data_IF_647032035216
#
_entry.id   IF_647032035216
#
_cell.length_a   1.000
_cell.length_b   1.000
_cell.length_c   1.000
_cell.angle_alpha   90.00
_cell.angle_beta   90.00
_cell.angle_gamma   90.00
#
_symmetry.space_group_name_H-M   'P 1'
#
loop_
_entity.id
_entity.type
_entity.pdbx_description
1 polymer ?
#
# COMPACT_ATOMS: atom_id res chain seq x y z
N UNK A 1 -8.64 13.77 -15.88
CA UNK A 1 -8.26 12.59 -16.02
C UNK A 1 -8.55 11.75 -14.87
N UNK A 2 -9.19 10.80 -14.34
CA UNK A 2 -9.18 10.32 -12.68
C UNK A 2 -7.92 9.70 -12.49
N UNK A 3 -7.31 9.85 -11.62
CA UNK A 3 -6.58 9.37 -10.25
C UNK A 3 -6.45 7.96 -10.77
N UNK A 4 -5.24 7.30 -10.57
CA UNK A 4 -5.19 5.95 -10.69
C UNK A 4 -5.12 5.28 -9.12
N UNK A 5 -5.14 6.18 -7.85
CA UNK A 5 -5.49 5.91 -6.30
C UNK A 5 -6.83 5.73 -6.93
N UNK A 6 -7.46 6.65 -7.17
CA UNK A 6 -8.96 5.94 -6.86
C UNK A 6 -9.98 4.86 -8.36
N UNK A 7 -8.98 5.08 -9.33
CA UNK A 7 -9.77 3.67 -10.33
C UNK A 7 -9.32 2.96 -9.72
N UNK A 8 -8.09 2.17 -9.46
CA UNK A 8 -7.51 0.87 -9.08
C UNK A 8 -7.69 0.36 -7.29
N UNK A 9 -8.74 1.56 -6.81
CA UNK A 9 -8.54 1.16 -5.40
C UNK A 9 -8.81 -0.27 -4.38
N UNK A 10 -9.61 -0.42 -5.00
CA UNK A 10 -10.23 -1.92 -4.90
C UNK A 10 -9.42 -3.03 -4.98
N UNK A 11 -8.46 -3.09 -6.07
CA UNK A 11 -7.32 -4.07 -6.50
C UNK A 11 -6.27 -3.54 -5.44
N UNK A 12 -5.73 -2.59 -5.06
CA UNK A 12 -4.97 -1.91 -3.95
C UNK A 12 -5.03 -2.23 -2.68
N UNK A 13 -6.48 -2.46 -2.35
CA UNK A 13 -6.68 -2.62 -0.72
C UNK A 13 -7.08 -3.97 -0.75
N UNK A 14 -6.63 -4.45 -2.08
CA UNK A 14 -7.58 -6.54 -1.85
C UNK A 14 -6.56 -7.20 -0.89
N UNK A 15 -6.61 -7.99 -0.08
CA UNK A 15 -6.51 -9.31 0.66
C UNK A 15 -4.98 -9.99 0.28
N UNK A 16 -4.71 -9.82 -0.71
CA UNK A 16 -4.00 -11.22 -1.16
C UNK A 16 -2.23 -10.17 -1.05
N UNK A 17 -1.55 -11.16 -1.59
CA UNK A 17 0.37 -10.24 -1.72
C UNK A 17 0.44 -9.19 -2.37
N UNK A 18 0.04 -9.56 -3.97
CA UNK A 18 0.61 -8.83 -4.76
C UNK A 18 -0.27 -7.47 -4.34
N UNK A 19 -1.52 -7.29 -3.68
CA UNK A 19 -2.28 -6.08 -3.41
C UNK A 19 -1.44 -5.24 -2.39
N UNK A 20 -0.82 -6.34 -1.21
CA UNK A 20 0.29 -5.78 -0.47
C UNK A 20 1.15 -4.84 -0.62
N UNK A 21 2.11 -5.60 -1.78
CA UNK A 21 3.06 -4.75 -2.51
C UNK A 21 2.63 -3.66 -3.21
N UNK A 22 1.15 -3.41 -4.02
CA UNK A 22 0.68 -1.88 -3.94
C UNK A 22 0.80 -0.73 -3.36
N UNK A 23 -0.12 -1.51 -1.85
CA UNK A 23 -0.32 -0.99 -0.65
C UNK A 23 1.49 -0.13 -0.33
N UNK A 24 2.05 -0.96 -0.08
CA UNK A 24 3.81 -0.78 0.10
C UNK A 24 4.21 0.62 -1.05
N UNK A 25 4.14 0.40 -1.91
CA UNK A 25 4.36 1.16 -3.19
C UNK A 25 3.47 2.65 -2.56
N UNK A 26 2.27 2.94 -2.36
CA UNK A 26 1.58 3.73 -2.03
C UNK A 26 1.88 4.45 -0.92
N UNK A 27 2.43 3.87 0.32
CA UNK A 27 3.22 4.37 1.38
C UNK A 27 4.27 4.80 1.12
N UNK A 28 5.38 4.04 0.63
CA UNK A 28 6.74 4.19 0.19
C UNK A 28 6.77 5.80 -0.99
N UNK A 29 5.71 5.97 -2.11
CA UNK A 29 5.48 7.34 -2.19
C UNK A 29 5.31 8.60 -1.10
N UNK A 30 4.26 8.17 0.00
CA UNK A 30 3.61 9.46 0.58
C UNK A 30 5.03 9.78 1.54
N UNK A 31 5.57 8.33 2.59
CA UNK A 31 6.68 8.41 3.35
C UNK A 31 7.47 7.42 3.19
N UNK A 32 8.68 7.51 2.28
CA UNK A 32 9.47 6.27 1.84
C UNK A 32 10.60 6.20 2.77
N UNK A 33 10.99 6.90 3.83
CA UNK A 33 12.06 6.78 4.98
C UNK A 33 11.16 5.51 6.16
N UNK A 34 10.01 6.00 6.42
CA UNK A 34 9.14 4.66 7.49
C UNK A 34 8.62 3.75 6.49
N UNK A 35 8.61 4.05 5.13
CA UNK A 35 7.74 2.94 4.76
C UNK A 35 8.64 2.30 3.26
N UNK A 36 9.19 1.48 3.33
CA UNK A 36 10.20 1.67 2.22
C UNK A 36 9.49 0.41 1.21
N UNK A 37 9.59 0.54 0.04
CA UNK A 37 9.37 -0.45 -0.83
C UNK A 37 10.46 -1.06 -1.77
N UNK A 38 10.13 -2.71 -1.88
CA UNK A 38 11.29 -3.69 -2.29
C UNK A 38 11.31 -3.53 -3.46
N UNK A 39 12.47 -3.07 -3.97
CA UNK A 39 12.29 -3.23 -5.73
C UNK A 39 12.32 -4.73 -6.13
N UNK A 40 12.72 -5.72 -5.55
CA UNK A 40 12.92 -6.91 -6.15
C UNK A 40 11.09 -7.52 -6.37
N UNK A 41 10.22 -7.10 -5.51
CA UNK A 41 8.82 -6.97 -5.52
C UNK A 41 8.12 -6.96 -7.05
N UNK A 42 8.97 -5.77 -7.73
CA UNK A 42 8.36 -5.50 -9.46
C UNK A 42 8.88 -7.48 -10.34
N UNK A 43 9.78 -7.97 -9.79
CA UNK A 43 10.10 -8.74 -10.89
C UNK A 43 8.63 -10.09 -10.36
N UNK A 44 7.83 -10.21 -9.45
CA UNK A 44 6.60 -11.10 -9.36
C UNK A 44 5.53 -10.64 -9.29
N UNK A 45 5.22 -9.52 -9.88
CA UNK A 45 3.72 -8.50 -10.45
C UNK A 45 3.49 -9.49 -11.79
N UNK A 46 2.25 -9.79 -11.88
CA UNK A 46 1.90 -9.86 -13.31
C UNK A 46 1.62 -8.60 -13.75
N UNK A 47 1.21 -8.76 -15.43
CA UNK A 47 0.95 -7.77 -15.90
C UNK A 47 -0.10 -6.84 -15.64
N UNK A 48 -1.31 -7.09 -14.91
CA UNK A 48 -2.54 -6.33 -14.32
C UNK A 48 -1.71 -5.00 -13.61
N UNK A 49 -1.01 -6.31 -12.34
CA UNK A 49 -0.28 -5.22 -10.94
C UNK A 49 0.89 -4.48 -11.26
N UNK A 50 1.39 -4.84 -12.54
CA UNK A 50 2.69 -3.90 -12.82
C UNK A 50 2.01 -3.05 -13.62
N UNK A 51 1.27 -2.77 -14.44
CA UNK A 51 -0.21 -2.05 -15.49
C UNK A 51 -0.10 -1.03 -14.17
N UNK A 52 -0.90 -1.12 -13.22
CA UNK A 52 -1.33 -0.56 -11.92
C UNK A 52 -0.36 0.44 -11.51
N UNK A 53 0.69 -0.42 -11.08
CA UNK A 53 2.32 0.31 -10.49
C UNK A 53 2.99 1.50 -11.21
N UNK A 54 2.74 1.03 -12.76
CA UNK A 54 3.60 2.19 -13.62
C UNK A 54 2.34 3.19 -13.68
N UNK A 55 0.83 3.38 -13.30
CA UNK A 55 0.55 4.23 -13.34
C UNK A 55 -0.18 5.56 -12.28
N UNK A 56 0.26 4.49 -11.24
CA UNK A 56 0.79 5.23 -9.73
C UNK A 56 1.88 5.95 -9.72
N UNK A 57 3.09 5.15 -10.31
CA UNK A 57 4.27 5.97 -10.17
C UNK A 57 4.23 6.98 -11.31
N UNK A 58 4.03 7.27 -12.21
CA UNK A 58 3.38 7.95 -13.44
C UNK A 58 2.74 9.32 -12.86
N UNK A 59 1.18 8.94 -12.22
CA UNK A 59 0.71 9.83 -11.68
C UNK A 59 1.49 10.82 -10.32
N UNK A 60 2.11 9.91 -9.77
CA UNK A 60 2.73 10.64 -8.35
C UNK A 60 3.99 11.69 -9.13
N UNK A 61 4.89 11.37 -10.17
CA UNK A 61 5.07 11.99 -10.69
C UNK A 61 5.09 13.20 -11.37
N UNK A 62 3.72 13.12 -12.03
CA UNK A 62 3.13 14.50 -12.16
C UNK A 62 2.46 15.76 -11.25
N UNK A 63 1.79 14.80 -10.02
CA UNK A 63 1.13 15.82 -8.92
C UNK A 63 1.49 15.37 -7.58
N UNK A 64 2.62 14.41 -7.86
CA UNK A 64 3.18 13.68 -6.53
C UNK A 64 1.59 14.44 -5.18
N UNK A 65 2.11 14.58 -3.73
CA UNK A 65 0.94 15.08 -2.74
C UNK A 65 -0.17 15.74 -3.26
N UNK A 66 -0.34 16.52 -4.40
CA UNK A 66 -0.93 17.36 -4.83
C UNK A 66 -2.70 16.28 -4.94
N UNK A 67 -2.28 15.63 -5.48
CA UNK A 67 -3.73 14.19 -5.88
C UNK A 67 -4.34 14.08 -4.58
N UNK A 68 -5.26 14.37 -4.37
CA UNK A 68 -6.15 14.17 -2.87
C UNK A 68 -6.52 12.98 -2.93
N UNK A 69 -6.66 12.09 -3.73
CA UNK A 69 -6.92 10.69 -3.73
C UNK A 69 -6.04 9.38 -3.70
N UNK A 70 -4.72 10.29 -3.68
CA UNK A 70 -3.63 9.38 -3.44
C UNK A 70 -3.26 9.55 -1.97
N UNK A 71 -3.51 10.87 -1.52
CA UNK A 71 -3.36 11.07 0.18
C UNK A 71 -4.14 10.47 0.92
N UNK A 72 -5.40 10.52 0.57
CA UNK A 72 -6.86 9.58 1.05
C UNK A 72 -6.46 8.14 1.21
N UNK A 73 -5.96 7.56 -0.02
CA UNK A 73 -5.49 6.32 0.18
C UNK A 73 -4.54 5.93 0.85
N UNK A 74 -3.31 6.51 0.65
CA UNK A 74 -2.07 6.24 1.61
C UNK A 74 -2.73 6.55 3.20
N UNK A 75 -3.33 7.58 3.79
CA UNK A 75 -4.01 7.61 5.27
C UNK A 75 -4.82 6.12 5.30
N UNK A 76 -5.64 5.92 4.31
CA UNK A 76 -6.27 4.56 4.67
C UNK A 76 -5.09 3.03 4.72
N UNK A 77 -4.30 3.30 3.63
CA UNK A 77 -3.45 2.36 3.86
C UNK A 77 -2.59 2.28 5.16
N UNK A 78 -2.00 3.40 5.78
CA UNK A 78 -1.35 3.76 7.18
C UNK A 78 -2.84 3.28 8.14
N UNK A 79 -3.63 3.57 8.04
CA UNK A 79 -4.39 2.88 9.31
C UNK A 79 -4.83 1.52 9.26
N UNK A 80 -4.90 1.15 7.91
CA UNK A 80 -4.96 -0.25 7.94
C UNK A 80 -3.46 -1.38 8.26
N UNK A 81 -2.54 -0.48 8.07
CA UNK A 81 -1.20 -1.71 8.94
C UNK A 81 -1.04 -1.27 10.68
N UNK A 82 -1.69 -0.18 10.96
CA UNK A 82 -1.44 -0.18 12.11
C UNK A 82 -2.53 -1.10 12.84
N UNK A 83 -3.59 -1.12 12.77
CA UNK A 83 -4.61 -2.01 12.65
C UNK A 83 -3.94 -3.30 12.67
N UNK A 84 -3.72 -4.39 11.98
CA UNK A 84 -2.94 -5.35 11.16
C UNK A 84 -1.82 -5.30 12.19
N UNK A 85 -0.70 -4.51 12.45
CA UNK A 85 0.32 -4.46 13.86
C UNK A 85 -0.27 -4.52 14.98
N UNK A 86 -1.54 -3.93 15.45
CA UNK A 86 -2.30 -4.00 17.22
C UNK A 86 -2.86 -5.56 16.69
N UNK A 87 -3.52 -6.09 15.73
CA UNK A 87 -3.84 -7.24 15.93
C UNK A 87 -3.23 -8.61 16.27
N UNK A 88 -1.86 -8.34 15.79
CA UNK A 88 -0.66 -9.30 15.86
C UNK A 88 -0.23 -9.25 17.12
N UNK A 89 0.03 -8.33 18.05
CA UNK A 89 0.54 -7.60 19.25
C UNK A 89 -0.49 -8.16 20.18
N UNK A 90 -1.84 -8.24 20.09
CA UNK A 90 -2.87 -8.59 21.44
C UNK A 90 -2.94 -10.46 20.75
N UNK A 91 -2.43 -10.84 19.98
CA UNK A 91 -2.65 -12.34 19.80
C UNK A 91 -1.58 -12.91 20.62
N UNK A 92 -0.31 -12.04 20.14
CA UNK A 92 0.93 -12.69 21.07
C UNK A 92 0.72 -12.50 22.73
N UNK A 93 0.10 -11.55 22.84
CA UNK A 93 0.10 -11.40 24.22
C UNK A 93 -0.88 -12.14 24.78
N UNK A 94 -1.98 -12.41 24.65
CA UNK A 94 -2.89 -13.52 24.55
C UNK A 94 -2.37 -14.93 24.71
N UNK A 95 -1.57 -15.07 23.60
CA UNK A 95 -0.76 -16.83 23.78
C UNK A 95 0.12 -16.66 24.76
N UNK A 96 1.12 -15.45 25.10
CA UNK A 96 1.98 -15.78 26.63
C UNK A 96 1.29 -15.65 27.83
N UNK A 97 0.16 -15.56 28.02
CA UNK A 97 -0.56 -15.53 29.33
C UNK A 97 -1.08 -16.51 29.02
N UNK A 98 -1.08 -17.56 28.91
CA UNK A 98 -1.57 -19.11 28.50
C UNK A 98 -0.76 -20.42 29.17
N UNK A 99 0.41 -19.85 28.82
CA UNK A 99 2.03 -20.56 29.52
C UNK A 99 2.31 -20.62 30.05
#
# INVERSE_FOLDING_TARGET
MESPFKRHRDVILGYYSTAHRLRMCVLSLWNGDDYPFKLHWIGGMDQKHYAIFQEMLESYRRHGECDPEFMALANEVRARLKAEAATEQAGLADDWSDS
#
